data_IF_085917562899
#
_entry.id   IF_085917562899
#
_cell.length_a   1.000
_cell.length_b   1.000
_cell.length_c   1.000
_cell.angle_alpha   90.00
_cell.angle_beta   90.00
_cell.angle_gamma   90.00
#
_symmetry.space_group_name_H-M   'P 1'
#
loop_
_entity.id
_entity.type
_entity.pdbx_description
1 polymer ?
#
# COMPACT_ATOMS: atom_id res chain seq x y z
N UNK A 1 1.79 9.30 -15.43
CA UNK A 1 0.67 8.61 -15.34
C UNK A 1 0.49 7.01 -15.80
N UNK A 2 0.20 6.00 -15.53
CA UNK A 2 0.35 4.60 -16.04
C UNK A 2 -1.03 4.05 -16.76
N UNK A 3 -0.84 3.58 -18.14
CA UNK A 3 -2.23 2.80 -18.46
C UNK A 3 -2.39 1.26 -17.98
N UNK A 4 -3.29 1.01 -17.24
CA UNK A 4 -2.98 -0.51 -16.82
C UNK A 4 -4.71 -1.40 -17.48
N UNK A 5 -4.57 -2.52 -17.22
CA UNK A 5 -6.05 -3.01 -17.47
C UNK A 5 -6.77 -4.06 -16.54
N UNK A 6 -7.57 -3.62 -16.68
CA UNK A 6 -9.03 -4.29 -15.55
C UNK A 6 -9.83 -5.23 -16.60
N UNK A 7 -9.82 -6.47 -16.14
CA UNK A 7 -10.88 -7.95 -17.29
C UNK A 7 -10.59 -7.35 -18.22
N UNK A 8 -9.43 -7.04 -19.25
CA UNK A 8 -9.20 -6.56 -20.51
C UNK A 8 -9.21 -5.50 -20.91
N UNK A 9 -10.27 -4.48 -20.36
CA UNK A 9 -10.04 -3.02 -20.38
C UNK A 9 -9.16 -2.46 -20.00
N UNK A 10 -8.44 -0.97 -20.97
CA UNK A 10 -7.88 -0.30 -20.70
C UNK A 10 -8.43 0.65 -19.82
N UNK A 11 -7.47 1.27 -18.58
CA UNK A 11 -7.85 2.27 -17.72
C UNK A 11 -6.71 3.44 -17.74
N UNK A 12 -6.97 4.08 -17.08
CA UNK A 12 -5.60 4.99 -16.58
C UNK A 12 -5.73 5.73 -15.06
N UNK A 13 -4.39 5.63 -14.75
CA UNK A 13 -4.06 6.04 -13.25
C UNK A 13 -4.15 7.14 -13.23
N UNK A 14 -4.62 8.25 -12.10
CA UNK A 14 -4.06 9.55 -12.05
C UNK A 14 -2.81 10.12 -11.05
N UNK A 15 -1.79 10.51 -11.57
CA UNK A 15 -0.65 10.96 -11.13
C UNK A 15 0.35 10.19 -11.68
N UNK A 16 1.92 9.82 -11.24
CA UNK A 16 3.28 9.52 -11.52
C UNK A 16 3.87 8.57 -10.25
N UNK A 17 3.85 7.40 -10.87
CA UNK A 17 4.81 6.63 -9.56
C UNK A 17 6.32 7.17 -9.48
N UNK A 18 6.69 7.19 -7.83
CA UNK A 18 8.21 8.28 -7.85
C UNK A 18 9.31 7.64 -8.39
N UNK A 19 10.06 7.46 -9.35
CA UNK A 19 11.11 6.50 -9.93
C UNK A 19 11.95 6.36 -8.53
N UNK A 20 13.04 5.52 -9.43
CA UNK A 20 14.33 5.02 -7.85
C UNK A 20 14.82 5.91 -7.59
N UNK A 21 15.57 6.10 -6.47
CA UNK A 21 16.22 6.69 -5.67
C UNK A 21 15.52 8.74 -5.55
N UNK A 22 14.30 8.53 -5.91
CA UNK A 22 13.20 9.79 -6.13
C UNK A 22 12.81 9.74 -4.31
N UNK A 23 12.41 11.14 -3.39
CA UNK A 23 11.99 10.90 -2.53
C UNK A 23 9.94 10.98 -2.63
N UNK A 24 9.70 9.75 -1.68
CA UNK A 24 8.67 9.39 -1.76
C UNK A 24 7.73 10.62 -1.33
N UNK A 25 6.56 10.97 -2.20
CA UNK A 25 5.47 12.00 -1.94
C UNK A 25 5.01 11.62 -0.29
N UNK A 26 4.90 12.38 0.61
CA UNK A 26 4.10 12.51 2.19
C UNK A 26 2.60 12.30 1.56
N UNK A 27 2.40 11.14 2.48
CA UNK A 27 0.85 11.21 2.33
C UNK A 27 0.55 11.34 4.09
N UNK A 28 -1.21 11.40 4.25
CA UNK A 28 -1.83 11.06 5.38
C UNK A 28 -3.10 9.83 4.96
N UNK A 29 -3.12 8.77 5.77
CA UNK A 29 -4.01 8.31 6.05
C UNK A 29 -4.59 7.66 6.80
N UNK A 30 -5.09 6.66 7.17
CA UNK A 30 -6.40 6.08 8.55
C UNK A 30 -6.20 5.17 8.63
N UNK A 31 -5.70 4.49 10.18
CA UNK A 31 -5.68 3.21 10.71
C UNK A 31 -6.89 2.86 11.39
N UNK A 32 -6.56 1.47 11.50
CA UNK A 32 -7.79 1.02 12.03
C UNK A 32 -8.35 1.41 13.29
N UNK A 33 -7.42 2.14 14.17
CA UNK A 33 -8.16 2.79 15.12
C UNK A 33 -8.76 4.46 14.99
N UNK A 34 -8.65 4.56 13.56
CA UNK A 34 -9.28 5.62 13.00
C UNK A 34 -7.95 6.86 13.37
N UNK A 35 -6.65 6.63 13.94
CA UNK A 35 -5.84 7.75 14.21
C UNK A 35 -5.32 7.70 12.65
N UNK A 36 -4.67 9.25 11.90
CA UNK A 36 -4.22 9.45 11.08
C UNK A 36 -2.52 9.11 11.03
N UNK A 37 -1.97 8.52 9.86
CA UNK A 37 -0.76 8.14 9.33
C UNK A 37 -0.13 8.79 8.50
N UNK A 38 0.97 9.26 8.68
CA UNK A 38 1.66 9.53 8.05
C UNK A 38 2.90 9.27 7.73
N UNK A 39 3.78 9.54 6.98
CA UNK A 39 4.86 8.91 6.50
C UNK A 39 6.39 9.12 7.28
N UNK A 40 6.42 10.12 8.58
CA UNK A 40 7.05 10.56 9.25
C UNK A 40 7.17 9.40 10.81
N UNK A 41 6.04 8.84 10.60
CA UNK A 41 5.51 7.60 11.79
C UNK A 41 6.37 6.25 11.86
N UNK A 42 6.86 6.72 10.13
CA UNK A 42 7.64 5.28 10.02
C UNK A 42 8.97 5.77 9.88
N UNK A 43 9.49 6.90 10.54
CA UNK A 43 10.65 6.64 10.06
C UNK A 43 11.83 6.19 11.20
N UNK A 44 13.21 5.96 10.44
CA UNK A 44 14.34 5.02 10.42
C UNK A 44 13.94 3.52 10.41
N UNK A 45 12.58 2.98 9.99
CA UNK A 45 12.85 1.69 8.97
C UNK A 45 12.33 2.20 7.78
N UNK A 46 12.55 0.81 7.05
CA UNK A 46 11.98 0.55 5.53
C UNK A 46 10.67 0.59 5.62
N UNK A 47 10.38 1.28 4.54
CA UNK A 47 8.97 1.36 4.34
C UNK A 47 8.40 0.39 3.13
N UNK A 48 7.72 -0.36 3.27
CA UNK A 48 6.78 -1.22 2.30
C UNK A 48 6.16 -0.86 2.25
N UNK A 49 5.41 -0.19 0.92
CA UNK A 49 3.42 0.63 0.64
C UNK A 49 3.30 -0.69 -0.34
N UNK A 50 2.45 -1.50 0.10
CA UNK A 50 1.58 -2.00 -0.58
C UNK A 50 0.17 -2.28 -1.03
N UNK A 51 -0.10 -1.25 -2.44
CA UNK A 51 -1.18 -1.02 -2.46
C UNK A 51 -2.37 -1.75 -3.21
N UNK A 52 -3.15 -1.89 -3.10
CA UNK A 52 -4.29 -2.99 -3.55
C UNK A 52 -5.94 -1.78 -3.64
N UNK A 53 -6.29 -2.45 -4.78
CA UNK A 53 -7.56 -1.75 -4.88
C UNK A 53 -8.68 -1.73 -3.76
N UNK A 54 -8.82 -2.96 -3.01
CA UNK A 54 -9.52 -3.00 -1.60
C UNK A 54 -9.01 -4.93 -1.12
N UNK A 55 -8.81 -4.63 0.32
CA UNK A 55 -8.39 -5.77 0.75
C UNK A 55 -9.88 -6.87 1.19
N UNK A 56 -11.04 -6.19 0.91
CA UNK A 56 -12.32 -6.82 1.16
C UNK A 56 -12.36 -7.93 0.12
N UNK A 57 -11.60 -8.25 -0.95
CA UNK A 57 -11.61 -9.23 -1.42
C UNK A 57 -10.78 -10.59 -1.19
N UNK A 58 -11.27 -11.69 -2.08
CA UNK A 58 -10.32 -13.25 -2.05
C UNK A 58 -9.13 -13.24 -2.01
N UNK A 59 -8.94 -12.62 -3.47
CA UNK A 59 -7.81 -12.40 -4.19
C UNK A 59 -6.83 -11.62 -3.64
N UNK A 60 -6.99 -10.58 -2.84
CA UNK A 60 -6.18 -9.64 -2.41
C UNK A 60 -5.84 -9.98 -1.21
N UNK A 61 -6.96 -11.18 -0.22
CA UNK A 61 -6.48 -11.12 1.12
C UNK A 61 -5.83 -11.96 0.96
N UNK A 62 -5.81 -13.13 0.11
CA UNK A 62 -4.79 -14.49 -0.04
C UNK A 62 -3.12 -14.10 -0.21
N UNK A 63 -3.15 -12.97 -1.26
CA UNK A 63 -1.76 -12.20 -1.40
C UNK A 63 -1.34 -11.18 -0.67
N UNK A 64 -2.25 -10.55 0.17
CA UNK A 64 -1.56 -9.82 1.77
C UNK A 64 -0.93 -10.76 2.60
N UNK A 65 -1.98 -12.03 2.75
CA UNK A 65 -1.33 -12.76 3.84
C UNK A 65 -0.06 -13.54 3.48
N UNK A 66 0.13 -13.76 1.84
CA UNK A 66 1.55 -14.15 1.79
C UNK A 66 2.71 -13.49 2.18
N UNK A 67 2.46 -12.01 1.63
CA UNK A 67 3.22 -10.96 1.53
C UNK A 67 3.46 -10.92 3.35
N UNK A 68 2.48 -10.75 4.42
CA UNK A 68 2.79 -10.62 5.60
C UNK A 68 3.47 -11.70 6.01
N UNK A 69 3.46 -12.68 5.99
CA UNK A 69 4.25 -14.00 6.28
C UNK A 69 6.30 -13.54 5.78
N UNK A 70 5.80 -13.12 4.81
CA UNK A 70 7.60 -12.83 4.09
C UNK A 70 7.88 -11.17 4.70
N UNK A 71 7.53 -10.63 5.22
CA UNK A 71 7.83 -9.68 5.88
C UNK A 71 7.96 -9.62 7.18
N UNK A 72 7.33 -10.59 8.05
CA UNK A 72 7.82 -10.49 9.02
C UNK A 72 9.23 -11.52 9.42
N UNK A 73 9.95 -12.04 8.34
CA UNK A 73 11.26 -12.24 7.98
C UNK A 73 11.97 -11.27 7.61
N UNK A 74 11.56 -9.89 7.20
CA UNK A 74 12.37 -8.60 6.77
C UNK A 74 12.39 -7.50 8.43
N UNK A 75 13.36 -7.86 8.74
CA UNK A 75 13.76 -7.04 9.91
C UNK A 75 13.78 -5.58 9.78
N UNK A 76 13.55 -4.99 10.96
CA UNK A 76 13.14 -3.45 10.58
C UNK A 76 12.75 -2.46 9.20
N UNK A 77 11.57 -3.23 8.79
CA UNK A 77 10.95 -3.10 7.66
C UNK A 77 9.70 -2.68 8.06
N UNK A 78 8.56 -1.39 7.95
CA UNK A 78 7.26 -1.15 8.20
C UNK A 78 7.03 -1.67 6.59
N UNK A 79 5.51 -2.77 7.31
CA UNK A 79 4.58 -2.89 5.95
C UNK A 79 3.21 -1.79 6.06
N UNK A 80 3.30 -1.55 5.38
CA UNK A 80 1.67 -0.67 5.07
C UNK A 80 0.75 -1.87 3.87
N UNK A 81 -0.36 -2.05 4.37
CA UNK A 81 -1.20 -2.38 3.18
C UNK A 81 -2.01 -1.50 3.22
N UNK A 82 -2.73 -0.91 1.96
CA UNK A 82 -2.78 0.38 1.83
C UNK A 82 -4.27 0.36 0.57
N UNK A 83 -5.38 0.96 0.73
CA UNK A 83 -6.55 0.61 0.14
C UNK A 83 -7.62 1.32 0.18
N UNK A 84 -8.63 1.80 -1.01
CA UNK A 84 -9.60 2.56 -0.18
C UNK A 84 -10.93 2.27 0.69
N UNK A 85 -10.35 1.17 1.10
CA UNK A 85 -11.24 0.31 1.84
C UNK A 85 -11.69 1.29 3.50
N UNK A 86 -12.62 1.24 4.00
CA UNK A 86 -12.62 1.61 5.29
C UNK A 86 -11.63 0.63 6.20
N UNK A 87 -11.32 1.50 7.49
CA UNK A 87 -10.53 0.70 8.52
C UNK A 87 -10.86 -0.62 8.90
N UNK A 88 -12.84 -0.62 8.63
CA UNK A 88 -13.16 -1.88 9.54
C UNK A 88 -13.53 -3.03 8.59
N UNK A 89 -12.95 -2.78 7.07
CA UNK A 89 -13.53 -4.10 5.86
C UNK A 89 -12.72 -4.94 6.08
#
# INVERSE_FOLDING_TARGET
MATVTLRGKSIRTSGDLPSTGQPAPDFMLVDQRLDDKTLADFTGRRKLLYIVPSVDTPVCAASAKQFSERLAEADGTAALLISADLPFA
#
